data_IF_363034305600
#
_entry.id   IF_363034305600
#
_cell.length_a   1.000
_cell.length_b   1.000
_cell.length_c   1.000
_cell.angle_alpha   90.00
_cell.angle_beta   90.00
_cell.angle_gamma   90.00
#
_symmetry.space_group_name_H-M   'P 1'
#
loop_
_entity.id
_entity.type
_entity.pdbx_description
1 polymer ?
#
# COMPACT_ATOMS: atom_id res chain seq x y z
N UNK A 1 3.62 -15.02 -19.12
CA UNK A 1 4.71 -15.18 -18.06
C UNK A 1 5.16 -13.29 -18.03
N UNK A 2 4.31 -13.29 -16.46
CA UNK A 2 4.84 -13.87 -15.50
C UNK A 2 3.79 -13.04 -14.75
N UNK A 3 3.05 -14.01 -13.82
CA UNK A 3 1.51 -14.21 -12.72
C UNK A 3 2.84 -13.06 -11.61
N UNK A 4 2.52 -12.11 -11.51
CA UNK A 4 3.45 -10.71 -10.53
C UNK A 4 2.36 -11.54 -9.39
N UNK A 5 3.35 -12.63 -8.58
CA UNK A 5 3.28 -13.10 -7.50
C UNK A 5 2.31 -11.52 -6.49
N UNK A 6 1.40 -11.57 -6.54
CA UNK A 6 -0.15 -10.61 -5.45
C UNK A 6 1.47 -10.89 -3.96
N UNK A 7 2.43 -10.37 -4.00
CA UNK A 7 2.89 -10.17 -2.55
C UNK A 7 1.64 -9.50 -1.28
N UNK A 8 1.17 -10.36 -1.10
CA UNK A 8 -0.33 -9.70 0.12
C UNK A 8 0.26 -8.37 0.89
N UNK A 9 1.06 -8.22 1.00
CA UNK A 9 2.25 -6.93 1.78
C UNK A 9 3.43 -6.27 0.49
N UNK A 10 3.36 -4.97 0.39
CA UNK A 10 4.24 -4.46 -0.13
C UNK A 10 5.29 -3.50 0.94
N UNK A 11 6.56 -3.64 1.30
CA UNK A 11 7.52 -3.13 2.28
C UNK A 11 7.85 -1.78 1.65
N UNK A 12 8.38 -0.76 1.99
CA UNK A 12 8.59 0.88 1.68
C UNK A 12 9.49 0.95 0.52
N UNK A 13 10.20 0.16 0.59
CA UNK A 13 11.20 -0.33 -1.15
C UNK A 13 9.84 -0.39 -2.39
N UNK A 14 9.48 -1.40 -2.57
CA UNK A 14 7.90 -1.32 -3.67
C UNK A 14 7.12 -0.50 -3.44
N UNK A 15 7.01 -0.16 -2.44
CA UNK A 15 5.79 1.28 -2.31
C UNK A 15 6.79 2.76 -3.12
N UNK A 16 8.49 2.96 -2.93
CA UNK A 16 9.16 3.85 -3.48
C UNK A 16 9.13 3.08 -4.87
N UNK A 17 9.23 1.96 -5.45
CA UNK A 17 9.29 1.83 -6.44
C UNK A 17 7.90 1.86 -7.57
N UNK A 18 7.08 1.81 -7.06
CA UNK A 18 5.78 1.73 -7.72
C UNK A 18 5.33 3.39 -7.84
N UNK A 19 5.44 4.09 -6.67
CA UNK A 19 4.86 5.80 -6.61
C UNK A 19 6.39 6.48 -7.22
N UNK A 20 8.28 6.07 -7.39
CA UNK A 20 8.72 6.82 -7.95
C UNK A 20 9.03 7.92 -6.67
N UNK A 21 8.11 7.78 -5.66
CA UNK A 21 9.13 8.96 -4.41
C UNK A 21 9.80 8.85 -3.21
N UNK A 22 10.43 9.52 -2.44
CA UNK A 22 11.22 9.14 -1.72
C UNK A 22 11.45 8.10 -0.49
N UNK A 23 12.23 7.36 0.27
CA UNK A 23 12.19 6.53 1.29
C UNK A 23 10.90 7.16 2.47
N UNK A 24 11.27 8.49 2.43
CA UNK A 24 11.13 8.89 3.96
C UNK A 24 9.60 9.52 3.08
N UNK A 25 9.30 9.86 2.27
CA UNK A 25 7.78 9.93 1.65
C UNK A 25 6.75 9.00 1.77
N UNK A 26 7.29 7.53 1.30
CA UNK A 26 6.71 6.13 1.36
C UNK A 26 6.19 6.15 2.54
N UNK A 27 7.51 5.72 3.95
CA UNK A 27 7.04 5.12 5.43
C UNK A 27 6.33 6.88 5.79
N UNK A 28 5.97 7.44 5.33
CA UNK A 28 5.09 8.38 6.08
C UNK A 28 3.24 8.41 5.87
N UNK A 29 3.64 8.05 4.09
CA UNK A 29 2.12 7.35 3.48
C UNK A 29 1.53 6.44 3.96
N UNK A 30 2.65 5.30 4.13
CA UNK A 30 2.37 3.97 4.50
C UNK A 30 2.07 3.89 5.99
N UNK A 31 2.40 5.18 6.75
CA UNK A 31 2.08 5.47 8.50
C UNK A 31 1.04 6.04 8.24
N UNK A 32 0.48 6.44 7.81
CA UNK A 32 -1.22 7.33 7.35
C UNK A 32 -2.49 6.05 7.41
N UNK A 33 -1.69 5.44 5.67
CA UNK A 33 -2.51 4.56 5.06
C UNK A 33 -2.88 3.41 6.64
N UNK A 34 -1.71 2.90 7.45
CA UNK A 34 -2.04 2.26 8.28
C UNK A 34 -2.84 2.24 9.61
N UNK A 35 -2.94 4.23 9.57
CA UNK A 35 -3.94 4.69 10.05
C UNK A 35 -5.30 4.49 10.47
N UNK A 36 -5.49 4.73 8.63
CA UNK A 36 -7.02 4.56 8.23
C UNK A 36 -7.58 2.99 7.82
N UNK A 37 -6.35 2.33 7.69
CA UNK A 37 -6.66 0.90 7.58
C UNK A 37 -7.12 0.35 9.04
N UNK A 38 -6.56 0.84 10.41
CA UNK A 38 -6.27 0.50 11.68
C UNK A 38 -8.03 0.76 11.91
N UNK A 39 -8.41 1.95 11.22
CA UNK A 39 -9.69 2.83 11.79
C UNK A 39 -10.78 2.47 10.90
N UNK A 40 -10.69 1.37 9.76
CA UNK A 40 -11.87 0.37 8.98
C UNK A 40 -11.67 -0.94 9.61
N UNK A 41 -10.89 -1.10 11.12
CA UNK A 41 -11.00 -2.54 11.58
C UNK A 41 -10.20 -3.35 10.71
N UNK A 42 -9.10 -2.83 9.88
CA UNK A 42 -8.08 -4.36 9.46
C UNK A 42 -6.92 -4.16 10.17
N UNK A 43 -6.48 -5.20 10.12
CA UNK A 43 -5.20 -6.11 10.80
C UNK A 43 -4.38 -5.09 10.33
N UNK A 44 -3.23 -4.07 10.67
CA UNK A 44 -1.73 -3.34 10.16
C UNK A 44 -0.65 -3.77 10.14
N UNK A 45 0.21 -4.03 9.59
CA UNK A 45 1.53 -4.29 10.21
C UNK A 45 2.56 -3.21 9.85
N UNK A 46 3.43 -2.88 11.15
CA UNK A 46 4.14 -1.53 11.09
C UNK A 46 5.52 -2.15 10.09
N UNK A 47 5.68 -0.97 9.30
CA UNK A 47 6.16 -1.06 7.56
C UNK A 47 6.19 -1.88 6.78
N UNK A 48 4.83 -2.62 6.50
CA UNK A 48 4.27 -3.38 5.47
C UNK A 48 3.01 -2.37 4.92
N UNK A 49 2.71 -2.29 3.99
CA UNK A 49 1.12 -2.38 3.68
C UNK A 49 0.39 -3.23 2.49
N UNK A 50 -0.97 -3.83 2.97
CA UNK A 50 -1.56 -4.14 1.59
C UNK A 50 -1.33 -4.02 0.30
N UNK A 51 -0.62 -5.23 -0.68
CA UNK A 51 -0.64 -4.26 -2.17
C UNK A 51 -2.28 -3.66 -2.65
N UNK A 52 -3.35 -4.70 -2.32
CA UNK A 52 -4.07 -4.15 -2.60
C UNK A 52 -4.37 -2.69 -2.10
N UNK A 53 -5.16 -2.88 -0.66
CA UNK A 53 -5.38 -1.15 -0.19
C UNK A 53 -4.21 -0.23 -1.07
N UNK A 54 -3.44 -0.24 -0.99
CA UNK A 54 -2.13 0.70 -1.59
C UNK A 54 -2.80 0.84 -3.12
N UNK A 55 -2.58 -0.10 -3.96
CA UNK A 55 -3.15 -0.09 -5.61
C UNK A 55 -4.65 0.49 -5.16
N UNK A 56 -5.83 0.33 -4.67
CA UNK A 56 -6.95 0.81 -4.77
C UNK A 56 -6.57 2.77 -4.54
N UNK A 57 -5.55 2.66 -3.73
CA UNK A 57 -5.83 4.32 -2.82
C UNK A 57 -5.13 5.06 -3.99
N UNK A 58 -3.58 4.40 -4.90
CA UNK A 58 -3.05 5.23 -5.40
C UNK A 58 -4.16 5.30 -6.71
N UNK A 59 -4.26 4.02 -7.52
CA UNK A 59 -4.91 4.02 -8.95
C UNK A 59 -6.54 4.80 -9.07
N UNK A 60 -7.04 4.76 -7.80
CA UNK A 60 -8.29 5.74 -7.48
C UNK A 60 -9.11 5.17 -8.71
N UNK A 61 -9.05 3.89 -9.11
CA UNK A 61 -10.21 2.81 -9.47
C UNK A 61 -11.38 2.61 -7.93
N UNK A 62 -12.40 3.19 -7.90
CA UNK A 62 -13.90 3.13 -6.95
C UNK A 62 -14.20 2.42 -9.17
N UNK A 63 -13.55 1.12 -8.94
CA UNK A 63 -14.87 -0.05 -9.52
C UNK A 63 -15.58 0.22 -8.96
N UNK A 64 -17.02 1.23 -9.14
CA UNK A 64 -17.91 1.56 -9.03
C UNK A 64 -18.72 -0.03 -9.44
N UNK A 65 -19.95 -0.46 -8.61
CA UNK A 65 -20.34 -1.94 -8.12
C UNK A 65 -20.63 -2.90 -9.83
#
# INVERSE_FOLDING_TARGET
MSMMQEKMYMDVDDVCAILGVSKTYAYSLMREYNKELKAKGYIVVAGKISTKFLAEKIYGMKVED
#
